data_IF_257760950611
#
_entry.id   IF_257760950611
#
_cell.length_a   1.000
_cell.length_b   1.000
_cell.length_c   1.000
_cell.angle_alpha   90.00
_cell.angle_beta   90.00
_cell.angle_gamma   90.00
#
_symmetry.space_group_name_H-M   'P 1'
#
loop_
_entity.id
_entity.type
_entity.pdbx_description
1 polymer ?
#
# COMPACT_ATOMS: atom_id res chain seq x y z
N UNK A 1 -33.96 18.31 -25.33
CA UNK A 1 -32.47 18.81 -24.20
C UNK A 1 -32.36 17.80 -23.42
N UNK A 2 -31.96 16.33 -23.53
CA UNK A 2 -31.40 15.93 -22.66
C UNK A 2 -30.70 16.27 -21.30
N UNK A 3 -31.32 16.30 -20.64
CA UNK A 3 -29.96 16.33 -19.17
C UNK A 3 -29.56 15.35 -18.86
N UNK A 4 -28.54 14.72 -19.45
CA UNK A 4 -27.71 13.86 -18.84
C UNK A 4 -27.35 13.50 -17.08
N UNK A 5 -28.23 12.78 -16.38
CA UNK A 5 -28.18 12.06 -14.99
C UNK A 5 -26.46 11.63 -15.00
N UNK A 6 -25.99 11.98 -14.57
CA UNK A 6 -24.52 11.62 -14.07
C UNK A 6 -25.04 9.92 -13.17
N UNK A 7 -24.79 9.20 -13.75
CA UNK A 7 -25.12 8.14 -13.09
C UNK A 7 -23.26 7.52 -12.19
N UNK A 8 -23.62 7.57 -10.41
CA UNK A 8 -22.24 7.77 -10.24
C UNK A 8 -21.39 6.37 -10.16
N UNK A 9 -21.97 5.93 -11.02
CA UNK A 9 -21.21 4.23 -11.62
C UNK A 9 -20.10 4.13 -12.86
N UNK A 10 -20.17 5.70 -13.36
CA UNK A 10 -18.82 5.90 -14.51
C UNK A 10 -17.59 6.25 -13.55
N UNK A 11 -17.28 5.89 -12.66
CA UNK A 11 -15.55 6.25 -11.79
C UNK A 11 -14.93 5.07 -13.07
N UNK A 12 -14.50 5.10 -13.91
CA UNK A 12 -14.00 4.22 -14.67
C UNK A 12 -12.89 3.57 -14.05
N UNK A 13 -12.11 2.52 -13.83
CA UNK A 13 -10.90 1.92 -13.33
C UNK A 13 -10.18 2.24 -14.05
N UNK A 14 -9.54 3.56 -13.45
CA UNK A 14 -7.51 4.08 -13.79
C UNK A 14 -6.83 2.95 -14.12
N UNK A 15 -6.46 2.80 -15.28
CA UNK A 15 -5.32 1.38 -14.99
C UNK A 15 -4.03 2.65 -15.76
N UNK A 16 -3.01 2.38 -14.51
CA UNK A 16 -1.66 2.93 -14.86
C UNK A 16 -0.51 2.86 -16.37
N UNK A 17 -0.38 3.36 -16.94
CA UNK A 17 0.40 3.11 -18.21
C UNK A 17 1.86 3.77 -17.81
N UNK A 18 2.23 4.28 -16.37
CA UNK A 18 3.54 4.26 -16.11
C UNK A 18 4.52 3.13 -16.20
N UNK A 19 5.80 3.39 -16.88
CA UNK A 19 6.45 1.82 -17.13
C UNK A 19 8.01 1.64 -15.93
N UNK A 20 7.93 3.21 -15.87
CA UNK A 20 9.16 3.09 -14.60
C UNK A 20 9.33 2.11 -13.68
N UNK A 21 10.10 1.70 -13.42
CA UNK A 21 10.29 1.01 -12.16
C UNK A 21 10.29 1.78 -10.50
N UNK A 22 11.38 2.67 -10.43
CA UNK A 22 11.68 3.69 -9.54
C UNK A 22 10.55 4.80 -9.79
N UNK A 23 9.97 5.02 -8.79
CA UNK A 23 9.06 6.15 -8.52
C UNK A 23 9.13 7.06 -6.88
N UNK A 24 9.18 8.50 -6.79
CA UNK A 24 9.29 8.93 -5.45
C UNK A 24 7.72 9.02 -5.11
N UNK A 25 7.11 8.26 -3.72
CA UNK A 25 6.26 8.67 -3.49
C UNK A 25 5.67 10.65 -3.63
N UNK A 26 4.23 10.43 -3.64
CA UNK A 26 3.74 11.94 -4.23
C UNK A 26 2.40 12.01 -3.72
N UNK A 27 2.08 13.34 -3.05
CA UNK A 27 1.14 13.83 -2.61
C UNK A 27 0.05 13.71 -3.73
N UNK A 28 -1.31 13.28 -3.83
CA UNK A 28 -2.20 13.75 -4.96
C UNK A 28 -3.18 14.65 -4.60
N UNK A 29 -2.87 15.86 -5.41
CA UNK A 29 -3.09 16.82 -5.30
C UNK A 29 -4.34 17.35 -6.05
N UNK A 30 -4.02 16.46 -6.93
CA UNK A 30 -4.75 16.68 -8.67
C UNK A 30 -5.58 15.11 -8.94
N UNK A 31 -6.62 15.11 -9.72
CA UNK A 31 -7.23 14.07 -10.20
C UNK A 31 -5.78 13.08 -11.00
N UNK A 32 -5.53 11.91 -10.61
CA UNK A 32 -4.51 10.97 -10.80
C UNK A 32 -5.15 10.88 -12.47
N UNK A 33 -3.61 11.17 -12.79
CA UNK A 33 -3.02 11.00 -14.68
C UNK A 33 -2.76 9.38 -14.64
N UNK A 34 -2.94 8.37 -15.55
CA UNK A 34 -3.03 7.35 -15.70
C UNK A 34 -1.06 7.51 -16.09
N UNK A 35 -0.31 7.94 -16.66
CA UNK A 35 1.31 8.05 -17.23
C UNK A 35 1.43 8.50 -16.01
N UNK A 36 1.40 8.58 -14.71
CA UNK A 36 1.92 8.66 -13.18
C UNK A 36 1.65 7.64 -12.88
N UNK A 37 0.69 6.45 -12.88
CA UNK A 37 0.33 5.42 -12.19
C UNK A 37 1.60 4.36 -13.00
N UNK A 38 2.21 3.56 -11.91
CA UNK A 38 2.50 1.64 -12.98
C UNK A 38 1.37 1.00 -12.53
N UNK A 39 1.55 -0.04 -13.66
CA UNK A 39 0.39 -1.11 -13.97
C UNK A 39 0.50 -2.01 -13.00
N UNK A 40 -0.45 -2.75 -12.56
CA UNK A 40 -0.22 -4.07 -11.76
C UNK A 40 1.43 -5.35 -12.43
N UNK A 41 1.47 -5.46 -13.18
CA UNK A 41 2.61 -5.98 -13.87
C UNK A 41 4.16 -5.33 -13.40
N UNK A 42 4.15 -4.11 -13.94
CA UNK A 42 5.22 -3.25 -13.22
C UNK A 42 5.47 -3.34 -11.69
N UNK A 43 4.41 -3.43 -10.83
CA UNK A 43 4.54 -2.93 -9.46
C UNK A 43 5.07 -4.45 -8.79
N UNK A 44 4.40 -5.29 -9.42
CA UNK A 44 4.89 -6.76 -8.94
C UNK A 44 6.37 -6.74 -8.98
N UNK A 45 6.92 -6.63 -10.27
CA UNK A 45 8.24 -6.74 -10.35
C UNK A 45 9.03 -5.50 -9.82
N UNK A 46 8.67 -4.53 -9.78
CA UNK A 46 9.49 -3.37 -8.92
C UNK A 46 9.48 -4.23 -7.29
N UNK A 47 8.20 -5.00 -6.58
CA UNK A 47 8.32 -5.34 -5.54
C UNK A 47 8.94 -6.09 -5.12
N UNK A 48 9.35 -7.55 -6.14
CA UNK A 48 10.04 -8.53 -6.23
C UNK A 48 11.73 -7.96 -5.76
N UNK A 49 11.91 -6.80 -6.13
CA UNK A 49 13.14 -6.31 -6.57
C UNK A 49 13.38 -5.60 -4.71
N UNK A 50 12.39 -5.09 -4.46
CA UNK A 50 12.35 -4.30 -3.16
C UNK A 50 12.69 -5.26 -2.21
N UNK A 51 11.98 -6.21 -2.09
CA UNK A 51 12.19 -7.56 -0.99
C UNK A 51 13.86 -7.56 -1.19
N UNK A 52 13.93 -7.83 -2.34
CA UNK A 52 15.76 -7.69 -2.75
C UNK A 52 16.58 -7.03 -1.66
N UNK A 53 16.70 -5.84 -2.28
CA UNK A 53 16.98 -4.52 -1.48
C UNK A 53 16.77 -4.48 -0.17
N UNK A 54 15.94 -4.80 0.24
CA UNK A 54 15.41 -4.55 1.59
C UNK A 54 16.37 -5.14 2.92
N UNK A 55 16.81 -6.31 1.84
CA UNK A 55 18.14 -7.38 3.35
C UNK A 55 19.11 -5.88 3.35
N UNK A 56 19.28 -4.75 2.85
CA UNK A 56 20.59 -3.84 3.32
C UNK A 56 20.28 -3.28 4.14
N UNK A 57 20.26 -2.75 5.11
CA UNK A 57 19.19 -2.04 6.16
C UNK A 57 19.49 -0.44 5.78
N UNK A 58 20.53 0.00 5.24
CA UNK A 58 21.50 1.37 4.99
C UNK A 58 20.31 1.66 3.65
N UNK A 59 19.10 0.61 3.42
CA UNK A 59 18.39 1.14 2.28
C UNK A 59 17.18 1.39 2.60
N UNK A 60 17.05 1.08 3.95
CA UNK A 60 15.67 1.25 4.46
C UNK A 60 14.60 2.52 3.54
N UNK A 61 14.81 3.68 4.21
CA UNK A 61 14.68 4.82 3.69
C UNK A 61 14.44 4.74 2.35
N UNK A 62 15.12 4.29 0.86
CA UNK A 62 14.93 4.29 0.02
C UNK A 62 13.62 2.98 -0.06
N UNK A 63 13.55 1.88 0.02
CA UNK A 63 12.65 0.62 0.06
C UNK A 63 10.90 1.65 0.72
N UNK A 64 10.98 2.05 2.14
CA UNK A 64 9.95 2.80 2.40
C UNK A 64 9.37 3.76 1.53
N UNK A 65 10.20 4.40 0.98
CA UNK A 65 9.43 5.40 -0.10
C UNK A 65 9.15 4.69 -1.39
N UNK A 66 9.70 3.83 -1.65
CA UNK A 66 9.45 3.19 -3.27
C UNK A 66 8.06 2.00 -2.56
N UNK A 67 7.49 1.57 -0.79
CA UNK A 67 6.40 0.90 -0.99
C UNK A 67 5.57 2.03 -0.70
N UNK A 68 5.76 3.02 -0.24
CA UNK A 68 4.73 3.89 0.04
C UNK A 68 4.45 4.53 -1.69
N UNK A 69 5.23 4.71 -2.52
CA UNK A 69 4.85 5.15 -3.98
C UNK A 69 3.61 3.64 -4.76
N UNK A 70 4.47 2.38 -4.12
CA UNK A 70 3.42 1.03 -4.90
C UNK A 70 2.00 1.17 -4.09
N UNK A 71 2.08 0.88 -2.96
CA UNK A 71 0.57 1.10 -2.25
C UNK A 71 -0.11 2.12 -2.88
N UNK A 72 0.14 3.91 -3.02
CA UNK A 72 -0.27 4.67 -3.55
C UNK A 72 -1.20 4.03 -5.21
N UNK A 73 -0.18 3.33 -6.06
CA UNK A 73 -1.00 3.43 -7.35
C UNK A 73 -2.02 2.24 -7.04
N UNK A 74 -1.76 1.07 -6.16
CA UNK A 74 -2.51 0.42 -5.58
C UNK A 74 -4.11 0.84 -5.69
N UNK A 75 -3.89 1.51 -4.46
CA UNK A 75 -5.11 2.25 -4.01
C UNK A 75 -5.73 3.25 -5.04
N UNK A 76 -5.04 4.13 -5.50
CA UNK A 76 -5.60 4.87 -7.33
C UNK A 76 -6.17 3.40 -8.00
N UNK A 77 -5.75 2.54 -8.43
CA UNK A 77 -5.99 2.07 -9.33
C UNK A 77 -7.58 0.92 -8.58
N UNK A 78 -7.68 0.94 -7.22
CA UNK A 78 -8.54 -0.22 -6.79
C UNK A 78 -8.32 -1.30 -6.45
N UNK A 79 -7.21 -1.66 -6.84
CA UNK A 79 -6.33 -3.07 -6.68
C UNK A 79 -6.60 -3.21 -5.42
N UNK A 80 -7.53 -4.46 -5.43
CA UNK A 80 -7.83 -5.17 -3.52
C UNK A 80 -7.83 -6.76 -4.03
N UNK A 81 -6.34 -7.45 -3.89
CA UNK A 81 -5.87 -8.83 -3.85
C UNK A 81 -4.86 -9.04 -2.95
N UNK A 82 -4.75 -10.71 -3.39
CA UNK A 82 -3.50 -10.95 -2.14
C UNK A 82 -2.26 -10.34 -2.24
N UNK A 83 -2.15 -9.40 -3.83
CA UNK A 83 -0.49 -8.99 -3.65
C UNK A 83 -0.41 -7.48 -3.31
N UNK A 84 -1.62 -7.43 -3.13
CA UNK A 84 -2.03 -5.96 -2.21
C UNK A 84 -1.75 -6.22 -0.85
N UNK A 85 -2.26 -7.51 -0.08
CA UNK A 85 -1.71 -7.39 0.93
C UNK A 85 -0.44 -8.15 1.15
N UNK A 86 -0.01 -8.70 0.41
CA UNK A 86 1.65 -9.02 0.13
C UNK A 86 2.42 -7.72 0.48
N UNK A 87 2.24 -6.71 -0.17
CA UNK A 87 2.87 -5.67 -0.05
C UNK A 87 2.72 -4.72 1.03
N UNK A 88 1.26 -4.48 1.72
CA UNK A 88 1.23 -3.99 2.91
C UNK A 88 1.88 -4.73 4.13
N UNK A 89 1.58 -6.41 4.29
CA UNK A 89 2.40 -6.86 4.96
C UNK A 89 3.93 -6.88 5.16
N UNK A 90 4.44 -6.95 4.34
CA UNK A 90 6.04 -6.70 3.36
C UNK A 90 6.57 -5.18 4.13
N UNK A 91 5.71 -4.48 3.66
CA UNK A 91 6.14 -3.06 4.35
C UNK A 91 5.69 -2.80 5.93
N UNK A 92 4.57 -2.98 6.86
CA UNK A 92 4.66 -3.54 8.04
C UNK A 92 5.68 -4.15 9.14
N UNK A 93 6.15 -5.40 8.49
CA UNK A 93 7.67 -6.00 9.15
C UNK A 93 8.52 -5.04 8.91
N UNK A 94 8.82 -4.55 7.92
CA UNK A 94 10.42 -3.69 7.34
C UNK A 94 10.20 -2.26 8.36
N UNK A 95 8.86 -1.71 8.61
CA UNK A 95 8.77 -0.72 9.15
C UNK A 95 9.24 -1.27 11.10
N UNK A 96 8.38 -2.29 11.28
CA UNK A 96 8.69 -2.76 12.36
C UNK A 96 10.06 -3.07 12.88
N UNK A 97 10.93 -3.41 12.10
CA UNK A 97 12.08 -3.78 11.93
C UNK A 97 12.71 -2.60 12.31
N UNK A 98 12.38 -1.24 11.94
CA UNK A 98 13.12 -0.08 11.70
C UNK A 98 12.57 0.53 12.95
N UNK A 99 11.69 0.50 13.31
CA UNK A 99 10.92 1.58 14.86
C UNK A 99 9.81 2.56 14.06
N UNK A 100 9.51 2.82 13.07
CA UNK A 100 8.54 3.32 12.38
C UNK A 100 7.57 2.76 12.74
N UNK A 101 6.58 3.42 14.20
CA UNK A 101 5.08 2.93 14.09
C UNK A 101 4.70 3.78 13.38
N UNK A 102 4.92 5.25 13.45
CA UNK A 102 3.76 6.04 12.37
C UNK A 102 3.72 5.56 11.01
N UNK A 103 4.70 4.82 10.40
CA UNK A 103 4.22 4.41 8.70
C UNK A 103 3.64 2.48 9.07
N UNK A 104 4.05 2.01 10.17
CA UNK A 104 3.58 1.00 10.62
C UNK A 104 2.18 0.89 10.67
N UNK A 105 1.71 2.16 11.62
CA UNK A 105 0.23 2.46 11.45
C UNK A 105 -0.50 2.65 10.68
N UNK A 106 -0.12 3.16 9.50
CA UNK A 106 -0.81 3.43 8.48
C UNK A 106 -0.64 2.06 7.64
N UNK A 107 0.01 1.09 7.55
CA UNK A 107 -0.05 -0.32 6.88
C UNK A 107 -1.06 -0.84 7.62
N UNK A 108 -1.44 -1.62 8.85
CA UNK A 108 -2.14 -1.52 9.97
C UNK A 108 -3.76 -1.49 9.66
N UNK A 109 -3.80 0.06 9.72
CA UNK A 109 -5.24 0.53 9.38
C UNK A 109 -5.95 -0.22 8.10
N UNK A 110 -4.62 0.24 6.98
CA UNK A 110 -5.22 -0.76 6.20
C UNK A 110 -4.97 -2.27 5.73
N UNK A 111 -4.33 -2.70 6.30
CA UNK A 111 -4.29 -3.93 6.48
C UNK A 111 -5.66 -5.05 6.98
N UNK A 112 -6.38 -4.15 7.68
CA UNK A 112 -7.67 -4.43 8.41
C UNK A 112 -8.68 -4.44 7.52
N UNK A 113 -9.33 -3.31 6.47
CA UNK A 113 -9.75 -3.13 5.72
C UNK A 113 -9.62 -4.39 4.82
N UNK A 114 -8.22 -4.97 4.28
CA UNK A 114 -7.92 -5.84 2.87
C UNK A 114 -8.37 -6.94 3.46
N UNK A 115 -7.94 -7.62 4.56
CA UNK A 115 -8.52 -8.71 5.25
C UNK A 115 -10.18 -9.22 5.18
N UNK A 116 -10.69 -7.69 5.71
CA UNK A 116 -12.27 -7.93 6.13
C UNK A 116 -12.57 -8.27 4.54
N UNK A 117 -12.41 -7.68 3.10
CA UNK A 117 -12.93 -8.00 1.95
C UNK A 117 -11.74 -9.04 1.56
N UNK A 118 -11.26 -9.68 1.92
CA UNK A 118 -10.37 -11.03 1.40
C UNK A 118 -10.49 -11.81 2.37
N UNK A 119 -11.39 -12.72 3.09
CA UNK A 119 -11.37 -14.00 4.12
C UNK A 119 -10.41 -15.00 3.75
N UNK A 120 -9.55 -15.03 4.81
CA UNK A 120 -8.69 -16.71 4.86
C UNK A 120 -7.53 -16.65 4.30
N UNK A 121 -7.04 -15.06 4.58
CA UNK A 121 -5.59 -14.46 4.42
C UNK A 121 -4.84 -15.21 5.40
N UNK A 122 -3.61 -15.77 4.76
CA UNK A 122 -3.07 -16.17 6.38
C UNK A 122 -2.50 -15.68 7.27
N UNK A 123 -1.95 -14.69 7.04
CA UNK A 123 -1.48 -13.71 8.25
C UNK A 123 -2.21 -12.94 8.99
N UNK A 124 -3.51 -13.05 8.85
CA UNK A 124 -4.28 -11.96 9.64
C UNK A 124 -3.80 -11.67 10.66
N UNK A 125 -4.58 -13.36 11.28
CA UNK A 125 -4.17 -13.74 13.22
C UNK A 125 -2.82 -12.88 13.29
N UNK A 126 -1.49 -13.10 12.53
CA UNK A 126 -0.12 -11.73 13.06
C UNK A 126 -0.60 -10.53 13.13
N UNK A 127 -1.00 -9.82 12.22
CA UNK A 127 -1.25 -8.70 11.63
C UNK A 127 -2.45 -8.06 12.87
N UNK A 128 -3.12 -8.99 13.44
CA UNK A 128 -4.04 -8.99 14.62
C UNK A 128 -3.21 -8.34 15.84
N UNK A 129 -2.04 -9.68 16.01
CA UNK A 129 -1.48 -9.82 17.22
C UNK A 129 -0.80 -8.31 17.34
N UNK A 130 0.08 -7.82 16.18
CA UNK A 130 0.09 -6.82 16.14
C UNK A 130 -0.34 -5.45 17.00
N UNK A 131 -1.52 -5.43 15.68
CA UNK A 131 -2.08 -4.14 16.37
C UNK A 131 -2.73 -4.24 17.72
N UNK A 132 -2.86 -5.42 18.52
CA UNK A 132 -3.11 -5.91 19.82
C UNK A 132 -1.91 -5.02 20.56
N UNK A 133 -0.59 -6.43 20.31
CA UNK A 133 0.58 -4.93 20.74
C UNK A 133 0.95 -3.09 20.66
N UNK A 134 0.62 -2.98 19.26
CA UNK A 134 0.79 -1.82 18.87
C UNK A 134 -0.16 -0.69 20.13
N UNK A 135 -1.52 -1.02 20.26
CA UNK A 135 -2.69 -0.51 21.14
C UNK A 135 -1.43 -0.47 22.92
N UNK A 136 -1.31 -1.79 23.00
CA UNK A 136 -1.01 -1.66 24.37
C UNK A 136 0.45 -0.78 24.31
N UNK A 137 1.47 -1.37 23.65
CA UNK A 137 2.24 0.19 23.73
C UNK A 137 1.79 1.35 23.45
N UNK A 138 0.76 2.15 23.02
CA UNK A 138 0.23 3.47 22.95
C UNK A 138 -0.41 3.90 23.91
N UNK A 139 -1.30 3.45 24.61
CA UNK A 139 -2.31 2.93 25.42
C UNK A 139 -1.05 3.96 27.24
N UNK A 140 0.12 3.78 27.24
CA UNK A 140 0.57 4.23 28.02
C UNK A 140 1.08 6.20 28.29
N UNK A 141 0.54 6.77 26.50
CA UNK A 141 0.59 7.87 26.30
C UNK A 141 -0.53 8.85 26.11
N UNK A 142 -1.87 8.83 27.11
CA UNK A 142 -2.83 9.22 27.60
C UNK A 142 -3.00 9.25 28.86
#
# INVERSE_FOLDING_TARGET
RNEGRFDPGDCEEIVGTCYEQEKKFFRLTKKPDASEIRPPAVLRKHFNHLQTVAKKPEKYKYVCDQLRAIRQDLTVQKIRDEFTVAVYEFHARLTLENKDLCEFNQCQTQLRHLYDDLPGCKNESEFTAYRLLYYILTEDDQ
#
